data_IF_561868657997
#
_entry.id   IF_561868657997
#
_cell.length_a   1.000
_cell.length_b   1.000
_cell.length_c   1.000
_cell.angle_alpha   90.00
_cell.angle_beta   90.00
_cell.angle_gamma   90.00
#
_symmetry.space_group_name_H-M   'P 1'
#
loop_
_entity.id
_entity.type
_entity.pdbx_description
1 polymer ?
#
# COMPACT_ATOMS: atom_id res chain seq x y z
N UNK A 1 -14.79 -11.87 -5.29
CA UNK A 1 -14.79 -12.31 -3.69
C UNK A 1 -15.06 -11.16 -2.83
N UNK A 2 -15.66 -11.64 -1.72
CA UNK A 2 -16.25 -10.43 -0.68
C UNK A 2 -15.57 -11.18 0.27
N UNK A 3 -14.65 -9.94 1.37
CA UNK A 3 -14.64 -10.76 2.78
C UNK A 3 -15.11 -9.21 3.82
N UNK A 4 -16.15 -9.73 4.27
CA UNK A 4 -16.70 -8.38 5.33
C UNK A 4 -16.90 -9.10 6.85
N UNK A 5 -17.18 -7.96 7.37
CA UNK A 5 -17.50 -8.05 8.74
C UNK A 5 -16.61 -8.63 9.54
N UNK A 6 -15.33 -8.11 9.52
CA UNK A 6 -14.02 -9.13 10.42
C UNK A 6 -13.43 -8.14 11.06
N UNK A 7 -12.79 -8.72 12.19
CA UNK A 7 -12.03 -8.23 13.08
C UNK A 7 -10.98 -8.57 13.28
N UNK A 8 -9.91 -7.85 12.86
CA UNK A 8 -8.60 -8.57 12.43
C UNK A 8 -7.46 -7.27 13.91
N UNK A 9 -6.65 -8.14 14.78
CA UNK A 9 -5.92 -7.49 15.46
C UNK A 9 -4.80 -8.18 15.87
N UNK A 10 -3.46 -7.78 16.45
CA UNK A 10 -2.39 -7.81 17.12
C UNK A 10 -1.82 -8.81 15.82
N UNK A 11 -1.93 -8.26 14.45
CA UNK A 11 -1.25 -9.27 13.42
C UNK A 11 -0.34 -8.34 12.56
N UNK A 12 0.51 -8.87 11.93
CA UNK A 12 1.49 -8.11 11.15
C UNK A 12 0.83 -7.54 9.86
N UNK A 13 -0.49 -7.58 9.87
CA UNK A 13 -1.22 -7.22 8.35
C UNK A 13 -2.20 -7.81 8.70
N UNK A 14 -3.66 -6.59 8.52
CA UNK A 14 -5.10 -6.35 8.98
C UNK A 14 -5.17 -8.09 7.48
N UNK A 15 -5.49 -6.89 6.32
CA UNK A 15 -5.62 -7.75 5.12
C UNK A 15 -4.14 -7.97 4.36
N UNK A 16 -3.46 -8.77 3.58
CA UNK A 16 -2.65 -9.11 2.79
C UNK A 16 -2.70 -9.61 1.84
N UNK A 17 -2.82 -8.69 1.09
CA UNK A 17 -2.81 -9.44 -0.98
C UNK A 17 -1.15 -10.02 -1.25
N UNK A 18 -1.25 -11.20 -1.35
CA UNK A 18 0.46 -11.06 -2.08
C UNK A 18 1.35 -11.86 -1.19
N UNK A 19 2.49 -12.16 -1.83
CA UNK A 19 3.53 -11.71 -2.58
C UNK A 19 2.89 -12.84 -4.08
N UNK A 20 2.53 -14.47 -3.47
CA UNK A 20 2.63 -15.38 -3.90
C UNK A 20 1.47 -15.77 -4.76
N UNK A 21 0.96 -14.26 -5.68
CA UNK A 21 -0.09 -14.81 -5.99
C UNK A 21 0.38 -14.59 -8.15
N UNK A 22 0.52 -15.93 -8.33
CA UNK A 22 1.26 -15.93 -9.97
C UNK A 22 0.22 -16.12 -10.32
N UNK A 23 -1.16 -16.34 -10.22
CA UNK A 23 -2.56 -15.89 -11.45
C UNK A 23 -3.39 -14.52 -11.09
N UNK A 24 -2.75 -13.44 -10.22
CA UNK A 24 -2.99 -12.30 -9.89
C UNK A 24 -4.26 -12.43 -8.88
N UNK A 25 -4.53 -11.38 -8.24
CA UNK A 25 -5.79 -11.17 -7.47
C UNK A 25 -6.56 -9.97 -8.07
N UNK A 26 -8.30 -10.22 -8.60
CA UNK A 26 -8.88 -9.50 -9.11
C UNK A 26 -10.42 -9.52 -9.01
N UNK A 27 -10.89 -8.48 -8.43
CA UNK A 27 -12.55 -8.26 -8.31
C UNK A 27 -12.74 -8.48 -6.51
N UNK A 28 -11.54 -8.12 -5.60
CA UNK A 28 -11.97 -8.34 -4.53
C UNK A 28 -12.61 -7.42 -3.66
N UNK A 29 -13.64 -7.18 -2.60
CA UNK A 29 -14.14 -6.13 -2.14
C UNK A 29 -13.87 -6.69 -0.83
N UNK A 30 -13.09 -6.09 0.52
CA UNK A 30 -12.88 -6.12 1.81
C UNK A 30 -13.61 -4.64 2.28
N UNK A 31 -14.59 -5.09 3.31
CA UNK A 31 -15.95 -4.44 3.47
C UNK A 31 -16.43 -4.37 4.83
N UNK A 32 -16.42 -3.72 5.78
CA UNK A 32 -16.94 -3.39 7.23
C UNK A 32 -16.03 -3.69 7.86
N UNK A 33 -14.89 -3.55 8.12
CA UNK A 33 -13.79 -4.57 8.79
C UNK A 33 -13.61 -3.42 10.00
N UNK A 34 -12.91 -4.10 10.85
CA UNK A 34 -12.73 -2.91 12.10
C UNK A 34 -10.97 -3.31 11.87
N UNK A 35 -9.90 -2.98 12.27
CA UNK A 35 -8.66 -3.25 12.48
C UNK A 35 -7.77 -2.46 13.64
N UNK A 36 -7.22 -3.52 14.48
CA UNK A 36 -6.76 -2.86 15.68
C UNK A 36 -4.93 -3.36 15.88
N UNK A 37 -4.43 -2.49 15.87
CA UNK A 37 -2.66 -2.79 16.72
C UNK A 37 -2.24 -3.93 15.42
N UNK A 38 -2.41 -3.45 14.15
CA UNK A 38 -1.37 -4.59 13.47
C UNK A 38 -0.93 -3.47 12.94
N UNK A 39 0.19 -4.14 12.42
CA UNK A 39 1.78 -3.12 11.78
C UNK A 39 1.03 -2.52 10.40
N UNK A 40 0.76 -3.15 9.96
CA UNK A 40 -0.23 -2.80 8.43
C UNK A 40 -1.29 -2.92 8.33
N UNK A 41 -2.19 -2.05 7.57
CA UNK A 41 -3.71 -2.42 7.74
C UNK A 41 -3.82 -3.28 6.19
N UNK A 42 -4.25 -2.35 5.18
CA UNK A 42 -4.41 -2.90 3.99
C UNK A 42 -3.05 -2.76 2.99
N UNK A 43 -2.31 -4.43 3.17
CA UNK A 43 -1.32 -4.31 2.39
C UNK A 43 -1.59 -5.51 1.11
N UNK A 44 -0.51 -4.79 0.00
CA UNK A 44 -1.20 -5.30 -1.36
C UNK A 44 0.40 -5.18 -1.83
N UNK A 45 0.94 -6.07 -1.90
CA UNK A 45 2.48 -6.82 -2.23
C UNK A 45 2.83 -7.55 -3.36
N UNK A 46 3.76 -7.69 -4.24
CA UNK A 46 4.13 -7.75 -5.58
C UNK A 46 5.53 -8.01 -5.26
N UNK A 47 6.51 -8.68 -6.39
CA UNK A 47 7.93 -8.41 -6.82
C UNK A 47 7.82 -8.68 -8.48
N UNK A 48 9.30 -8.30 -8.98
CA UNK A 48 9.99 -8.72 -10.09
C UNK A 48 10.09 -10.76 -9.90
N UNK A 49 9.36 -11.35 -10.78
CA UNK A 49 9.68 -12.79 -10.83
C UNK A 49 8.32 -13.54 -10.85
N UNK A 50 7.15 -12.85 -10.09
CA UNK A 50 5.91 -13.06 -9.82
C UNK A 50 5.04 -13.46 -11.29
N UNK A 51 5.40 -13.13 -12.41
CA UNK A 51 5.06 -13.66 -13.74
C UNK A 51 3.80 -12.36 -13.88
N UNK A 52 3.92 -12.37 -15.54
CA UNK A 52 2.64 -11.09 -16.00
C UNK A 52 1.69 -11.44 -16.06
N UNK A 53 0.93 -12.57 -15.20
CA UNK A 53 -0.72 -13.01 -14.98
C UNK A 53 -0.50 -12.44 -13.47
N UNK A 54 1.04 -12.58 -12.71
CA UNK A 54 0.42 -12.10 -10.68
C UNK A 54 0.04 -10.53 -11.07
N UNK A 55 -1.26 -9.63 -11.37
CA UNK A 55 -1.86 -8.75 -11.66
C UNK A 55 -2.94 -8.64 -10.57
N UNK A 56 -2.98 -8.01 -9.50
CA UNK A 56 -3.85 -7.14 -8.82
C UNK A 56 -4.15 -5.99 -9.13
N UNK A 57 -5.70 -5.90 -9.47
CA UNK A 57 -6.85 -5.22 -9.75
C UNK A 57 -8.07 -5.41 -9.38
N UNK A 58 -8.93 -4.22 -9.49
CA UNK A 58 -10.40 -4.51 -9.13
C UNK A 58 -10.45 -4.46 -7.77
N UNK A 59 -9.69 -4.20 -6.90
CA UNK A 59 -9.87 -4.15 -5.63
C UNK A 59 -10.01 -2.95 -4.89
N UNK A 60 -11.27 -3.33 -4.07
CA UNK A 60 -11.96 -2.58 -3.47
C UNK A 60 -11.55 -2.49 -1.40
N UNK A 61 -11.18 -1.31 -0.82
CA UNK A 61 -11.45 -1.36 0.57
C UNK A 61 -12.43 -0.42 1.27
N UNK A 62 -13.29 -1.02 1.54
CA UNK A 62 -14.50 0.43 1.64
C UNK A 62 -15.07 -0.39 2.91
N UNK A 63 -15.52 1.13 3.86
CA UNK A 63 -16.23 1.37 5.44
C UNK A 63 -15.33 0.32 6.28
N UNK A 64 -13.86 0.34 6.28
CA UNK A 64 -12.93 0.06 7.40
C UNK A 64 -12.88 1.20 8.59
N UNK A 65 -12.45 0.30 9.72
CA UNK A 65 -12.21 1.19 10.70
C UNK A 65 -11.11 0.65 11.18
N UNK A 66 -9.60 1.68 11.19
CA UNK A 66 -8.58 1.25 12.10
C UNK A 66 -8.29 1.73 13.20
N UNK A 67 -7.53 1.49 14.13
CA UNK A 67 -6.97 1.54 15.63
C UNK A 67 -6.03 1.41 15.59
N UNK A 68 -4.78 2.35 16.39
CA UNK A 68 -3.06 1.68 16.34
C UNK A 68 -2.62 0.46 15.19
N UNK A 69 -3.11 1.39 14.02
CA UNK A 69 -2.09 0.28 13.06
C UNK A 69 -1.29 1.29 12.30
N UNK A 70 0.01 0.52 12.13
CA UNK A 70 1.13 1.38 11.91
C UNK A 70 1.21 2.19 11.09
N UNK A 71 0.98 1.03 10.01
CA UNK A 71 0.79 1.51 8.39
C UNK A 71 -0.63 1.31 7.85
N UNK A 72 -1.32 2.32 7.48
CA UNK A 72 -3.04 1.74 7.07
C UNK A 72 -2.23 1.31 5.38
N UNK A 73 -2.45 1.86 4.99
CA UNK A 73 -2.01 1.60 3.33
C UNK A 73 -0.64 1.61 2.77
N UNK A 74 -0.40 -0.15 2.66
CA UNK A 74 0.74 -0.17 1.73
C UNK A 74 0.65 -1.12 0.45
N UNK A 75 1.34 -0.27 -0.71
CA UNK A 75 1.31 -1.05 -1.77
C UNK A 75 2.64 -1.13 -1.87
N UNK A 76 3.24 -2.55 -2.33
CA UNK A 76 4.86 -3.07 -2.51
C UNK A 76 5.31 -3.77 -3.18
N UNK A 77 6.20 -2.94 -4.38
CA UNK A 77 6.69 -4.03 -5.57
C UNK A 77 7.60 -4.75 -5.60
N UNK A 78 8.71 -4.54 -4.36
CA UNK A 78 9.63 -4.77 -4.25
C UNK A 78 9.36 -5.78 -2.54
N UNK A 79 9.15 -7.01 -2.70
CA UNK A 79 8.54 -7.44 -1.20
C UNK A 79 10.05 -9.07 -1.56
N UNK A 80 10.88 -8.69 -0.50
CA UNK A 80 12.10 -9.47 -0.14
C UNK A 80 11.91 -10.84 0.80
N UNK A 81 10.71 -11.42 1.08
CA UNK A 81 10.77 -12.38 1.95
C UNK A 81 11.43 -13.60 1.45
N UNK A 82 11.62 -13.64 0.27
CA UNK A 82 11.57 -14.95 -0.57
C UNK A 82 12.85 -15.00 -0.57
N UNK A 83 14.03 -16.65 -0.87
CA UNK A 83 15.04 -16.94 -1.38
C UNK A 83 15.64 -16.12 -2.02
N UNK A 84 15.22 -15.49 -3.16
CA UNK A 84 15.53 -14.54 -3.92
C UNK A 84 15.39 -13.19 -4.45
N UNK A 85 14.55 -12.70 -2.59
CA UNK A 85 13.61 -11.75 -3.22
C UNK A 85 14.78 -10.39 -2.26
N UNK A 86 15.98 -10.18 -2.01
CA UNK A 86 17.13 -9.33 -1.68
C UNK A 86 17.51 -9.08 -3.25
N UNK A 87 17.71 -10.13 -4.23
CA UNK A 87 18.55 -10.38 -5.36
C UNK A 87 18.71 -8.46 -5.99
N UNK A 88 19.47 -8.41 -6.67
CA UNK A 88 19.71 -6.91 -7.15
C UNK A 88 18.26 -6.95 -8.26
N UNK A 89 17.82 -8.08 -8.99
CA UNK A 89 17.07 -8.01 -9.80
C UNK A 89 15.65 -7.74 -9.08
N UNK A 90 15.26 -8.09 -8.19
CA UNK A 90 14.32 -7.53 -7.43
C UNK A 90 14.75 -6.21 -6.55
N UNK A 91 15.26 -5.85 -5.88
CA UNK A 91 15.44 -4.71 -5.19
C UNK A 91 15.92 -3.66 -5.76
N UNK A 92 16.17 -3.57 -7.27
CA UNK A 92 16.55 -2.66 -8.60
C UNK A 92 15.39 -1.44 -8.81
N UNK A 93 15.71 -0.12 -8.37
CA UNK A 93 15.32 1.29 -8.43
C UNK A 93 14.96 1.53 -10.05
N UNK A 94 16.27 1.06 -10.72
CA UNK A 94 16.03 1.29 -11.80
C UNK A 94 14.70 0.48 -12.98
N UNK A 95 14.38 1.08 -13.89
CA UNK A 95 13.53 0.18 -15.02
C UNK A 95 14.19 -0.74 -15.36
N UNK A 96 14.03 -2.06 -15.60
CA UNK A 96 14.32 -2.96 -16.26
C UNK A 96 13.19 -2.99 -17.25
N UNK A 97 13.59 -4.27 -18.33
CA UNK A 97 13.05 -4.58 -19.36
C UNK A 97 11.76 -5.68 -18.87
N UNK A 98 10.54 -5.33 -19.69
CA UNK A 98 9.51 -5.56 -19.51
C UNK A 98 9.35 -6.79 -20.12
N UNK A 99 9.33 -8.12 -19.36
CA UNK A 99 9.57 -9.52 -19.66
C UNK A 99 8.29 -9.73 -19.16
N UNK A 100 7.97 -12.00 -19.05
CA UNK A 100 7.07 -12.64 -18.61
C UNK A 100 7.44 -12.61 -17.44
N UNK A 101 8.33 -12.55 -16.55
CA UNK A 101 8.43 -12.20 -14.85
C UNK A 101 7.98 -11.02 -14.21
N UNK A 102 7.29 -10.15 -15.44
CA UNK A 102 7.07 -8.35 -14.58
C UNK A 102 6.06 -8.70 -14.50
N UNK A 103 5.52 -8.70 -13.09
CA UNK A 103 4.26 -8.71 -12.25
C UNK A 103 3.45 -7.15 -12.69
N UNK A 104 2.29 -7.14 -12.41
CA UNK A 104 1.17 -5.81 -12.70
C UNK A 104 0.27 -5.32 -11.30
N UNK A 105 0.16 -4.43 -11.47
CA UNK A 105 -0.43 -3.07 -10.47
C UNK A 105 -2.08 -2.46 -11.26
N UNK A 106 -3.01 -3.34 -11.02
CA UNK A 106 -3.99 -2.35 -11.48
C UNK A 106 -4.73 -0.88 -11.34
N UNK A 107 -6.15 -1.21 -10.67
CA UNK A 107 -7.06 -0.44 -9.73
C UNK A 107 -6.90 -0.86 -8.43
N UNK A 108 -6.91 0.18 -7.75
CA UNK A 108 -7.39 -0.34 -6.50
C UNK A 108 -8.05 1.07 -5.92
N UNK A 109 -9.11 0.59 -5.00
CA UNK A 109 -10.01 2.01 -4.03
C UNK A 109 -10.18 1.53 -3.06
N UNK A 110 -9.96 2.87 -1.77
CA UNK A 110 -9.97 3.00 -0.72
C UNK A 110 -11.18 3.81 -0.68
N UNK A 111 -12.50 3.58 0.22
CA UNK A 111 -13.15 4.20 0.39
C UNK A 111 -13.64 4.32 1.62
N UNK A 112 -14.48 5.56 2.56
CA UNK A 112 -15.17 5.88 3.52
C UNK A 112 -14.21 4.61 4.72
N UNK A 113 -12.76 5.16 4.84
CA UNK A 113 -11.82 4.58 6.08
C UNK A 113 -11.20 5.75 6.55
N UNK A 114 -11.39 5.14 8.02
CA UNK A 114 -10.84 5.93 9.09
C UNK A 114 -9.81 5.74 9.77
N UNK A 115 -8.18 5.51 10.11
CA UNK A 115 -7.25 5.27 10.82
C UNK A 115 -6.78 5.97 11.86
N UNK A 116 -7.18 5.53 13.11
CA UNK A 116 -6.48 6.73 14.07
C UNK A 116 -5.32 6.42 14.73
N UNK A 117 -4.51 6.74 15.56
CA UNK A 117 -3.44 6.18 16.08
C UNK A 117 -1.93 5.21 15.27
N UNK A 118 -2.17 6.13 13.92
CA UNK A 118 -1.35 5.89 13.11
C UNK A 118 0.36 6.17 13.25
N UNK A 119 1.44 5.26 13.18
CA UNK A 119 2.78 5.43 13.69
C UNK A 119 3.63 5.64 12.32
N UNK A 120 3.76 5.50 11.19
CA UNK A 120 4.88 5.54 10.38
C UNK A 120 4.44 6.39 9.72
N UNK A 121 3.43 5.80 8.67
CA UNK A 121 2.80 6.91 7.24
C UNK A 121 1.56 6.52 7.50
N UNK A 122 0.73 7.53 6.48
CA UNK A 122 -0.58 7.19 6.45
C UNK A 122 -0.62 6.72 5.52
N UNK A 123 -0.06 6.90 4.14
CA UNK A 123 0.64 5.63 3.05
C UNK A 123 1.95 5.30 2.35
N UNK A 124 2.59 4.38 2.11
CA UNK A 124 3.17 4.11 1.88
C UNK A 124 3.24 2.95 0.33
N UNK A 125 3.48 3.52 -0.88
CA UNK A 125 3.18 3.64 -1.59
C UNK A 125 4.37 3.11 -2.80
N UNK A 126 4.72 1.59 -3.53
CA UNK A 126 6.39 1.60 -4.25
C UNK A 126 5.73 0.80 -5.23
N UNK A 127 5.43 1.46 -6.50
CA UNK A 127 5.20 0.76 -7.68
C UNK A 127 6.46 -0.02 -8.55
N UNK A 128 6.41 -0.93 -9.61
CA UNK A 128 7.92 -0.58 -10.03
C UNK A 128 7.89 0.54 -11.39
N UNK A 129 9.71 0.79 -11.46
CA UNK A 129 9.30 2.02 -12.63
C UNK A 129 8.96 1.60 -13.85
N UNK A 130 9.11 -0.09 -14.31
CA UNK A 130 8.98 -0.24 -15.48
C UNK A 130 7.19 -1.03 -15.72
N UNK A 131 6.68 -1.01 -14.84
CA UNK A 131 5.61 -1.55 -14.73
C UNK A 131 4.92 -0.47 -13.16
N UNK A 132 4.59 0.57 -13.59
CA UNK A 132 3.51 1.48 -12.57
C UNK A 132 2.58 0.81 -12.20
N UNK A 133 1.78 1.08 -10.78
CA UNK A 133 0.31 1.31 -10.32
C UNK A 133 -0.32 1.94 -11.09
N UNK A 134 -1.05 1.29 -11.66
CA UNK A 134 -2.28 1.85 -12.45
C UNK A 134 -3.17 3.26 -12.19
N UNK A 135 -3.77 3.33 -10.94
CA UNK A 135 -4.36 3.68 -10.82
C UNK A 135 -4.86 3.57 -8.84
N UNK A 136 -4.60 4.68 -8.08
CA UNK A 136 -4.84 4.36 -6.78
C UNK A 136 -6.43 5.73 -6.36
N UNK A 137 -7.21 5.30 -6.05
CA UNK A 137 -8.28 5.80 -5.38
C UNK A 137 -8.54 6.02 -3.82
N UNK A 138 -8.01 7.38 -3.01
CA UNK A 138 -8.75 7.35 -2.25
C UNK A 138 -9.85 8.56 -2.14
N UNK A 139 -10.78 7.55 -1.56
CA UNK A 139 -11.72 8.51 -1.25
C UNK A 139 -12.32 8.59 0.34
N UNK A 140 -13.15 10.14 0.67
CA UNK A 140 -12.99 9.88 1.92
C UNK A 140 -12.53 9.11 3.29
N UNK A 141 -11.34 9.14 3.20
CA UNK A 141 -10.35 9.05 3.79
C UNK A 141 -9.52 9.89 5.01
N UNK A 142 -9.90 9.25 6.12
CA UNK A 142 -9.14 10.08 7.39
C UNK A 142 -8.31 9.44 8.10
N UNK A 143 -6.89 9.90 8.57
CA UNK A 143 -5.94 9.58 8.82
C UNK A 143 -5.40 10.37 9.55
N UNK A 144 -5.24 9.79 11.26
CA UNK A 144 -4.29 10.63 12.35
C UNK A 144 -3.33 9.75 12.97
N UNK A 145 -2.21 10.39 13.17
CA UNK A 145 -1.19 9.79 14.04
C UNK A 145 -1.23 9.96 15.34
N UNK A 146 -0.53 9.04 16.59
CA UNK A 146 -0.93 8.72 17.75
C UNK A 146 0.92 9.96 18.21
N UNK A 147 0.06 10.50 19.56
CA UNK A 147 0.56 11.53 19.83
C UNK A 147 2.24 10.87 20.46
N UNK A 148 2.54 9.98 20.57
CA UNK A 148 3.50 9.04 21.15
C UNK A 148 3.81 8.13 19.65
N UNK A 149 4.07 8.38 18.98
CA UNK A 149 4.27 7.38 17.59
C UNK A 149 5.58 7.19 17.38
N UNK A 150 5.82 6.25 17.38
CA UNK A 150 7.00 5.61 17.17
C UNK A 150 7.32 4.99 15.66
N UNK A 151 8.54 5.10 15.42
CA UNK A 151 9.56 4.80 14.21
C UNK A 151 8.79 3.42 13.84
N UNK A 152 8.76 3.04 12.48
CA UNK A 152 8.50 1.75 12.18
C UNK A 152 8.67 1.80 10.49
N UNK A 153 9.35 0.60 10.06
CA UNK A 153 9.58 0.20 8.66
C UNK A 153 8.07 -0.14 7.94
N UNK A 154 7.23 0.88 7.20
CA UNK A 154 6.39 0.62 6.63
C UNK A 154 6.08 -0.42 5.50
N UNK A 155 7.37 -0.93 5.01
CA UNK A 155 7.43 -2.13 3.95
C UNK A 155 8.87 -2.79 3.93
N UNK A 156 8.15 -3.85 3.89
CA UNK A 156 8.95 -4.95 3.44
C UNK A 156 10.09 -4.97 2.18
N UNK A 157 10.98 -4.21 2.08
CA UNK A 157 11.82 -4.25 0.57
C UNK A 157 13.15 -3.46 1.34
N UNK A 158 14.32 -3.54 0.40
CA UNK A 158 15.42 -3.23 0.92
C UNK A 158 15.40 -1.58 0.64
N UNK A 159 16.31 -0.64 1.54
CA UNK A 159 16.46 0.50 1.77
C UNK A 159 15.25 1.14 1.74
N UNK A 160 14.24 0.57 2.95
CA UNK A 160 13.41 1.19 3.75
C UNK A 160 13.55 1.24 5.03
N UNK A 161 13.46 2.40 5.48
CA UNK A 161 14.03 3.09 6.61
C UNK A 161 13.01 3.19 7.43
N UNK A 162 12.17 2.93 9.04
CA UNK A 162 12.14 3.55 9.78
C UNK A 162 11.63 4.92 9.86
N UNK A 163 10.26 4.91 9.83
CA UNK A 163 9.59 6.36 9.57
C UNK A 163 8.66 6.49 10.83
N UNK A 164 8.57 7.93 10.28
CA UNK A 164 7.67 8.47 11.77
C UNK A 164 6.47 9.67 11.24
N UNK A 165 4.96 9.55 11.57
CA UNK A 165 3.90 10.53 11.36
C UNK A 165 4.65 11.11 9.62
N UNK A 166 4.83 10.29 8.60
CA UNK A 166 4.46 10.84 7.48
C UNK A 166 2.84 10.72 6.88
N UNK A 167 3.13 11.66 5.17
CA UNK A 167 2.11 11.95 5.04
C UNK A 167 1.94 10.39 4.03
N UNK A 168 1.47 10.61 2.40
CA UNK A 168 1.33 10.20 1.62
C UNK A 168 2.75 9.85 0.90
N UNK A 169 3.38 8.68 0.45
CA UNK A 169 4.38 8.39 0.22
C UNK A 169 4.65 7.79 -1.04
N UNK A 170 4.62 8.14 -2.54
CA UNK A 170 4.18 7.45 -3.60
C UNK A 170 5.03 7.60 -4.43
N UNK A 171 5.22 6.08 -5.22
CA UNK A 171 6.56 5.66 -6.15
C UNK A 171 5.85 5.12 -7.08
N UNK A 172 6.50 5.74 -8.54
CA UNK A 172 5.93 4.91 -9.75
C UNK A 172 4.08 4.40 -10.10
N UNK A 173 3.70 5.38 -10.19
CA UNK A 173 2.31 5.32 -9.67
C UNK A 173 1.89 6.12 -10.98
N UNK A 174 0.47 6.07 -11.69
CA UNK A 174 0.32 6.37 -12.72
C UNK A 174 -0.88 7.45 -12.36
N UNK A 175 -1.95 7.27 -11.81
CA UNK A 175 -2.80 8.03 -11.49
C UNK A 175 -2.93 7.77 -9.92
N UNK A 176 -2.50 8.76 -9.13
CA UNK A 176 -3.08 9.27 -7.63
C UNK A 176 -4.12 10.57 -7.58
N UNK A 177 -5.11 9.60 -7.06
CA UNK A 177 -6.58 10.09 -7.29
C UNK A 177 -7.25 10.35 -5.71
N UNK A 178 -7.30 11.20 -4.99
CA UNK A 178 -6.96 11.62 -3.74
C UNK A 178 -8.98 13.12 -3.60
N UNK A 179 -10.16 12.36 -3.44
CA UNK A 179 -11.05 12.91 -2.82
C UNK A 179 -11.74 12.93 -1.58
N UNK A 180 -11.43 13.98 -1.32
CA UNK A 180 -11.54 14.26 0.37
C UNK A 180 -11.06 13.38 0.90
N UNK A 181 -9.70 13.64 0.94
CA UNK A 181 -8.47 12.92 2.03
C UNK A 181 -8.10 13.97 2.91
N UNK A 182 -8.31 13.81 4.25
CA UNK A 182 -7.88 14.30 5.23
C UNK A 182 -6.53 13.44 6.41
N UNK A 183 -5.18 14.28 6.29
CA UNK A 183 -4.40 13.44 7.07
C UNK A 183 -4.13 14.86 8.07
N UNK A 184 -4.14 14.17 9.39
CA UNK A 184 -3.87 15.03 10.50
C UNK A 184 -2.38 14.76 11.34
N UNK A 185 -1.71 15.84 11.52
CA UNK A 185 -0.55 15.33 12.81
C UNK A 185 0.60 14.91 12.24
N UNK A 186 0.95 14.90 10.43
CA UNK A 186 2.13 14.39 9.69
C UNK A 186 3.02 15.48 10.22
N UNK A 187 4.46 15.23 10.14
CA UNK A 187 6.02 15.56 9.85
C UNK A 187 6.25 15.89 8.70
N UNK A 188 6.38 17.09 8.48
CA UNK A 188 6.78 17.42 7.19
C UNK A 188 5.21 17.85 5.81
N UNK A 189 5.74 17.01 4.71
CA UNK A 189 4.78 17.28 3.29
C UNK A 189 4.13 16.32 4.01
N UNK A 190 2.11 16.29 3.39
CA UNK A 190 1.06 15.56 3.04
C UNK A 190 1.48 14.52 1.97
N UNK A 191 2.30 15.02 0.99
CA UNK A 191 2.32 14.10 -0.29
C UNK A 191 4.33 14.34 -0.47
N UNK A 192 4.62 13.05 -0.55
CA UNK A 192 6.13 12.89 -1.33
C UNK A 192 6.09 11.78 -2.44
N UNK A 193 6.18 12.82 -3.57
CA UNK A 193 5.72 11.93 -5.00
C UNK A 193 6.74 11.83 -5.56
N UNK A 194 7.50 10.78 -6.24
CA UNK A 194 8.39 10.25 -7.13
C UNK A 194 7.79 9.20 -8.37
N UNK A 195 7.98 10.22 -9.48
CA UNK A 195 7.77 9.56 -10.99
C UNK A 195 6.56 9.15 -10.54
N UNK A 196 5.28 9.98 -9.84
CA UNK A 196 3.78 9.92 -10.52
C UNK A 196 3.17 10.51 -11.69
N UNK A 197 2.37 9.87 -12.41
CA UNK A 197 2.09 10.99 -13.93
C UNK A 197 0.80 11.72 -13.73
N UNK A 198 0.27 11.62 -12.64
CA UNK A 198 -0.95 12.51 -12.40
C UNK A 198 -1.31 12.25 -11.05
N UNK A 199 -1.76 13.78 -10.72
CA UNK A 199 -2.12 13.87 -8.81
C UNK A 199 -3.78 14.18 -9.35
N UNK A 200 -4.79 13.77 -8.46
CA UNK A 200 -6.04 14.34 -9.08
C UNK A 200 -6.52 14.85 -7.50
N UNK A 201 -6.90 16.16 -7.14
CA UNK A 201 -7.61 16.13 -6.43
C UNK A 201 -9.13 16.83 -6.20
N UNK A 202 -10.18 16.64 -5.55
CA UNK A 202 -11.00 16.92 -5.02
C UNK A 202 -11.84 16.88 -3.79
#
# INVERSE_FOLDING_TARGET
MLISHCYMHDGHGAVVLGSEAAGGIKDLTVSKCLFERTDRGLRVKTRRGRGKDAVNEGITFEHIRMDEVLTPFVVNSFYFCDKDGKTDYVQSREALPVDDRTPGFGATTFCDIEATNCHAAAAYITGLPESKVTRLTFQDVHVTFAPDAEPFVPAMACGVEPMVRQGIIAQNVKVLDLQNVVIEGQDGEELQLQNVDKVVRS
#
